data_IF_758317263965
#
_entry.id   IF_758317263965
#
_cell.length_a   1.000
_cell.length_b   1.000
_cell.length_c   1.000
_cell.angle_alpha   90.00
_cell.angle_beta   90.00
_cell.angle_gamma   90.00
#
_symmetry.space_group_name_H-M   'P 1'
#
loop_
_entity.id
_entity.type
_entity.pdbx_description
1 polymer ?
#
# COMPACT_ATOMS: atom_id res chain seq x y z
N UNK A 1 -13.80 10.60 38.51
CA UNK A 1 -13.40 11.35 37.44
C UNK A 1 -14.21 10.36 36.62
N UNK A 2 -15.15 11.50 35.84
CA UNK A 2 -15.49 11.27 34.90
C UNK A 2 -14.90 10.79 33.65
N UNK A 3 -15.00 10.52 32.52
CA UNK A 3 -14.49 10.18 30.73
C UNK A 3 -13.52 11.23 30.86
N UNK A 4 -14.53 12.28 30.60
CA UNK A 4 -13.85 13.74 29.52
C UNK A 4 -12.63 14.30 30.74
N UNK A 5 -13.06 14.21 32.58
CA UNK A 5 -12.16 14.68 33.02
C UNK A 5 -10.91 13.74 32.69
N UNK A 6 -11.11 12.27 32.85
CA UNK A 6 -10.04 11.82 32.58
C UNK A 6 -9.09 12.29 31.23
N UNK A 7 -9.62 12.30 30.06
CA UNK A 7 -9.27 12.46 29.08
C UNK A 7 -8.65 13.96 28.87
N UNK A 8 -9.47 14.75 29.64
CA UNK A 8 -8.67 16.55 29.92
C UNK A 8 -7.00 16.11 30.63
N UNK A 9 -7.18 15.67 31.51
CA UNK A 9 -6.03 15.19 32.24
C UNK A 9 -4.79 14.30 31.28
N UNK A 10 -4.85 13.42 30.83
CA UNK A 10 -3.98 13.23 29.39
C UNK A 10 -3.90 13.63 28.51
N UNK A 11 -4.69 14.62 28.32
CA UNK A 11 -4.60 15.45 27.08
C UNK A 11 -3.42 16.80 27.05
N UNK A 12 -3.99 17.25 28.89
CA UNK A 12 -2.78 18.59 29.61
C UNK A 12 -1.06 17.29 28.86
N UNK A 13 -0.84 16.25 29.98
CA UNK A 13 0.05 15.76 30.22
C UNK A 13 0.82 15.50 28.97
N UNK A 14 0.14 14.80 28.01
CA UNK A 14 0.51 14.74 26.57
C UNK A 14 0.84 16.21 25.81
N UNK A 15 0.61 17.37 26.24
CA UNK A 15 0.80 18.62 25.62
C UNK A 15 1.97 18.87 26.26
N UNK A 16 2.21 18.71 27.67
CA UNK A 16 3.41 19.48 28.45
C UNK A 16 4.94 18.42 28.29
N UNK A 17 4.22 17.43 28.03
CA UNK A 17 5.41 16.40 27.16
C UNK A 17 6.29 16.99 25.86
N UNK A 18 5.06 17.04 25.12
CA UNK A 18 5.67 17.25 23.64
C UNK A 18 6.27 18.84 23.84
N UNK A 19 5.91 19.76 24.56
CA UNK A 19 6.09 20.98 24.85
C UNK A 19 7.64 20.88 25.52
N UNK A 20 7.93 20.30 26.40
CA UNK A 20 9.16 19.88 27.01
C UNK A 20 10.32 19.23 25.90
N UNK A 21 10.02 18.54 25.23
CA UNK A 21 10.85 18.32 24.34
C UNK A 21 11.23 19.11 23.14
N UNK A 22 10.62 19.99 23.07
CA UNK A 22 11.31 21.40 22.05
C UNK A 22 11.84 22.60 23.06
N UNK A 23 12.99 22.61 22.93
CA UNK A 23 13.96 23.61 23.65
C UNK A 23 13.71 24.75 23.24
N UNK A 24 13.35 25.26 22.20
CA UNK A 24 12.92 26.42 21.55
C UNK A 24 11.25 26.96 21.99
N UNK A 25 11.48 28.29 21.40
CA UNK A 25 10.38 29.13 21.42
C UNK A 25 9.20 28.21 20.25
N UNK A 26 8.07 28.13 20.39
CA UNK A 26 7.00 27.50 19.61
C UNK A 26 5.65 28.03 19.74
N UNK A 27 5.49 27.91 18.11
CA UNK A 27 3.73 28.24 18.13
C UNK A 27 2.51 27.45 18.29
N UNK A 28 3.02 26.24 17.06
CA UNK A 28 1.60 25.86 16.50
C UNK A 28 2.63 23.52 16.96
N UNK A 29 2.35 23.11 17.37
CA UNK A 29 2.55 21.23 17.44
C UNK A 29 1.58 20.87 16.63
N UNK A 30 1.76 20.18 16.19
CA UNK A 30 0.72 19.12 15.12
C UNK A 30 1.30 17.35 15.05
N UNK A 31 0.73 16.65 15.77
CA UNK A 31 1.15 15.34 16.32
C UNK A 31 0.00 14.61 15.74
N UNK A 32 1.08 13.16 15.07
CA UNK A 32 0.30 11.95 14.79
C UNK A 32 0.59 11.25 15.60
N UNK A 33 -0.06 10.01 15.90
CA UNK A 33 0.06 8.69 16.56
C UNK A 33 -0.76 7.96 15.96
N UNK A 34 0.11 6.45 15.49
CA UNK A 34 -0.39 5.27 15.00
C UNK A 34 -0.03 3.88 16.29
N UNK A 35 -1.30 3.97 17.01
CA UNK A 35 -1.28 2.58 17.96
C UNK A 35 -2.10 1.44 17.85
N UNK A 36 -1.55 0.43 17.84
CA UNK A 36 -2.61 -1.33 17.91
C UNK A 36 -1.79 -1.60 19.24
N UNK A 37 -2.26 -3.03 19.35
CA UNK A 37 -1.97 -3.69 20.19
C UNK A 37 -0.82 -4.57 20.59
N UNK A 38 0.39 -4.30 19.11
CA UNK A 38 1.80 -5.06 18.87
C UNK A 38 2.86 -3.89 19.05
N UNK A 39 2.28 -2.65 18.46
CA UNK A 39 3.08 -1.25 19.14
C UNK A 39 2.89 -0.36 18.01
N UNK A 40 3.29 0.66 17.90
CA UNK A 40 2.86 2.04 17.16
C UNK A 40 4.42 3.08 16.78
N UNK A 41 3.67 3.78 16.27
CA UNK A 41 4.55 5.22 16.56
C UNK A 41 3.95 6.49 16.77
N UNK A 42 4.72 7.42 17.15
CA UNK A 42 4.21 8.85 17.71
C UNK A 42 5.16 9.77 17.21
N UNK A 43 4.95 10.65 16.40
CA UNK A 43 5.69 12.02 15.46
C UNK A 43 5.28 12.94 15.63
N UNK A 44 5.92 14.19 15.78
CA UNK A 44 5.18 15.80 15.65
C UNK A 44 5.65 16.78 14.64
N UNK A 45 5.54 17.52 14.32
CA UNK A 45 6.21 18.94 13.58
C UNK A 45 5.59 19.63 14.59
N UNK A 46 6.53 20.58 15.07
CA UNK A 46 6.33 22.15 15.08
C UNK A 46 6.34 23.14 14.28
N UNK A 47 6.09 24.70 14.69
CA UNK A 47 6.34 25.73 14.34
C UNK A 47 7.04 26.76 14.61
N UNK A 48 7.96 27.96 14.97
CA UNK A 48 8.34 28.63 15.51
C UNK A 48 7.69 29.97 15.28
N UNK A 49 7.61 31.14 16.34
CA UNK A 49 6.93 31.98 16.30
C UNK A 49 6.85 32.88 15.42
N UNK A 50 5.91 33.28 14.50
CA UNK A 50 5.96 33.87 12.71
C UNK A 50 6.26 33.23 11.71
N UNK A 51 6.23 31.78 12.05
CA UNK A 51 7.18 31.12 11.11
C UNK A 51 6.12 29.83 10.65
N UNK A 52 5.90 29.87 9.41
CA UNK A 52 5.39 28.45 8.70
C UNK A 52 5.73 27.39 8.76
N UNK A 53 7.00 27.64 8.95
CA UNK A 53 8.26 26.32 8.57
C UNK A 53 7.82 25.22 9.16
N UNK A 54 7.93 23.88 9.26
CA UNK A 54 7.67 22.73 9.79
C UNK A 54 8.35 22.16 10.49
N UNK A 55 9.02 21.79 11.36
CA UNK A 55 10.35 20.85 12.20
C UNK A 55 9.94 19.82 12.66
N UNK A 56 10.56 19.11 11.75
CA UNK A 56 10.22 17.17 12.70
C UNK A 56 10.92 17.56 14.03
N UNK A 57 10.19 16.62 14.92
CA UNK A 57 10.83 16.66 15.94
C UNK A 57 12.06 15.96 16.34
N UNK A 58 12.41 15.40 15.69
CA UNK A 58 14.43 14.32 15.67
C UNK A 58 15.04 15.92 15.37
N UNK A 59 14.54 16.81 14.54
CA UNK A 59 15.34 17.90 14.26
C UNK A 59 16.10 18.50 14.93
N UNK A 60 15.62 18.82 16.51
CA UNK A 60 16.25 19.44 17.44
C UNK A 60 17.54 18.12 17.68
N UNK A 61 17.56 17.31 17.06
CA UNK A 61 18.93 16.71 17.52
C UNK A 61 20.14 17.08 16.86
N UNK A 62 20.07 17.76 15.70
CA UNK A 62 20.91 18.09 14.93
C UNK A 62 21.37 19.61 14.57
N UNK A 63 20.24 20.29 15.74
CA UNK A 63 20.22 21.49 15.64
C UNK A 63 20.67 22.05 16.91
N UNK A 64 20.61 21.38 17.84
CA UNK A 64 20.77 21.74 19.40
C UNK A 64 21.64 20.58 20.69
N UNK A 65 22.22 21.14 20.88
CA UNK A 65 23.04 20.30 22.03
C UNK A 65 22.51 19.41 23.20
N UNK A 66 21.93 18.68 22.71
CA UNK A 66 20.71 17.41 23.17
C UNK A 66 21.30 15.61 22.80
N UNK A 67 21.49 15.65 24.12
CA UNK A 67 21.54 13.70 24.40
C UNK A 67 20.61 13.14 23.88
N UNK A 68 21.01 12.24 22.63
CA UNK A 68 20.18 11.56 21.90
C UNK A 68 19.52 10.20 22.72
N UNK A 69 20.23 10.00 23.86
CA UNK A 69 19.64 9.19 24.96
C UNK A 69 18.13 9.69 25.80
N UNK A 70 18.72 10.93 25.99
CA UNK A 70 17.36 11.82 26.73
C UNK A 70 16.49 12.27 26.14
N UNK A 71 16.28 12.50 24.79
CA UNK A 71 15.41 12.56 23.57
C UNK A 71 14.40 11.47 23.42
N UNK A 72 15.41 10.33 23.34
CA UNK A 72 14.79 9.06 22.56
C UNK A 72 14.01 8.53 23.95
N UNK A 73 14.35 8.70 25.28
CA UNK A 73 13.85 8.39 26.59
C UNK A 73 12.24 9.59 26.47
N UNK A 74 12.56 10.42 26.20
CA UNK A 74 11.03 11.19 26.36
C UNK A 74 10.10 11.03 25.05
N UNK A 75 10.83 10.69 23.77
CA UNK A 75 9.97 10.10 22.47
C UNK A 75 9.60 8.83 23.20
N UNK A 76 10.40 8.16 24.20
CA UNK A 76 9.35 6.72 24.53
C UNK A 76 8.36 6.87 25.50
N UNK A 77 8.59 7.74 26.37
CA UNK A 77 7.49 8.42 27.49
C UNK A 77 6.07 8.67 27.01
N UNK A 78 6.56 9.24 25.27
CA UNK A 78 5.26 10.65 24.89
C UNK A 78 4.57 9.22 24.12
N UNK A 79 5.33 8.10 23.57
CA UNK A 79 4.50 7.00 22.91
C UNK A 79 3.55 6.26 23.93
N UNK A 80 4.25 6.05 25.44
CA UNK A 80 3.64 5.47 26.07
C UNK A 80 2.22 6.50 26.67
N UNK A 81 1.77 7.77 26.73
CA UNK A 81 1.30 8.23 27.01
C UNK A 81 -0.11 8.05 26.14
N UNK A 82 0.69 8.09 24.76
CA UNK A 82 -0.68 7.81 23.66
C UNK A 82 -0.88 6.27 23.89
N UNK A 83 -0.72 5.20 24.05
CA UNK A 83 -0.88 4.44 24.51
C UNK A 83 -1.64 4.27 25.60
N UNK A 84 -1.29 4.89 26.89
CA UNK A 84 -2.30 5.21 27.71
C UNK A 84 -3.99 5.80 27.11
N UNK A 85 -3.80 7.08 26.66
CA UNK A 85 -5.12 7.61 25.53
C UNK A 85 -5.70 6.16 24.96
N UNK A 86 -4.72 5.47 24.56
CA UNK A 86 -6.08 4.16 23.81
C UNK A 86 -6.51 3.26 24.88
N UNK A 87 -6.02 2.99 25.66
CA UNK A 87 -6.35 2.32 26.80
C UNK A 87 -7.42 2.18 27.42
N UNK A 88 -7.60 3.88 27.94
CA UNK A 88 -8.53 4.47 29.00
C UNK A 88 -9.91 4.16 27.37
N UNK A 89 -9.29 4.28 26.16
CA UNK A 89 -11.02 3.63 25.72
C UNK A 89 -11.27 2.20 25.62
N UNK A 90 -10.52 1.71 25.59
CA UNK A 90 -10.94 0.43 26.01
C UNK A 90 -11.65 -0.06 27.41
N UNK A 91 -10.88 0.36 28.59
CA UNK A 91 -11.43 0.30 29.55
C UNK A 91 -12.60 1.03 30.05
N UNK A 92 -13.54 1.78 29.12
CA UNK A 92 -14.77 2.45 29.45
C UNK A 92 -15.67 1.73 28.16
N UNK A 93 -15.45 0.71 27.49
CA UNK A 93 -16.13 -0.03 26.82
C UNK A 93 -16.40 0.43 25.69
N UNK A 94 -14.99 1.55 25.14
CA UNK A 94 -15.07 2.06 23.86
C UNK A 94 -14.21 1.28 22.75
N UNK A 95 -14.16 1.47 21.57
CA UNK A 95 -13.69 0.62 20.36
C UNK A 95 -12.01 1.44 20.61
N UNK A 96 -11.18 1.03 20.71
CA UNK A 96 -9.63 1.38 20.57
C UNK A 96 -9.80 2.17 19.45
N UNK A 97 -8.88 3.62 19.30
CA UNK A 97 -8.50 4.37 18.11
C UNK A 97 -7.71 3.61 17.36
N UNK A 98 -7.05 4.01 16.05
CA UNK A 98 -5.80 3.57 15.49
C UNK A 98 -4.94 4.41 15.25
N UNK A 99 -5.52 5.40 15.47
CA UNK A 99 -4.71 6.87 15.21
C UNK A 99 -5.73 8.08 15.84
N UNK A 100 -4.22 8.85 15.93
CA UNK A 100 -5.09 9.97 16.78
C UNK A 100 -4.35 10.89 16.24
N UNK A 101 -4.79 12.50 15.51
CA UNK A 101 -4.43 13.71 15.35
C UNK A 101 -4.46 14.43 16.37
N UNK A 102 -3.60 15.01 17.03
CA UNK A 102 -2.88 15.84 18.46
C UNK A 102 -2.34 17.08 17.76
N UNK A 103 -3.44 18.27 17.86
CA UNK A 103 -2.90 19.55 17.31
C UNK A 103 -3.18 20.36 18.27
N UNK A 104 -1.95 20.77 18.86
CA UNK A 104 -2.25 22.12 19.61
C UNK A 104 -1.28 24.23 19.80
N UNK A 105 -1.34 24.55 20.04
CA UNK A 105 -0.98 26.14 19.78
C UNK A 105 -0.54 26.34 21.44
N UNK A 106 0.56 27.27 21.41
CA UNK A 106 1.21 27.75 22.71
C UNK A 106 -0.08 28.77 23.24
N UNK A 107 -0.94 29.15 23.03
CA UNK A 107 -2.16 29.66 23.36
C UNK A 107 -2.69 28.82 23.94
N UNK A 108 -2.98 27.61 24.14
CA UNK A 108 -3.91 26.71 24.71
C UNK A 108 -4.67 25.72 23.79
N UNK A 109 -5.35 26.41 22.81
CA UNK A 109 -5.68 25.86 21.78
C UNK A 109 -5.59 24.48 21.19
N UNK A 110 -6.19 23.30 21.44
CA UNK A 110 -5.82 21.83 21.37
C UNK A 110 -7.44 21.31 20.45
N UNK A 111 -7.06 20.77 19.40
CA UNK A 111 -7.57 20.11 18.45
C UNK A 111 -7.32 18.58 18.85
N UNK A 112 -7.99 17.10 19.26
CA UNK A 112 -7.63 15.61 18.84
C UNK A 112 -8.79 15.32 17.99
N UNK A 113 -8.47 14.44 17.26
CA UNK A 113 -9.50 13.66 16.78
C UNK A 113 -8.79 12.34 16.10
N UNK A 114 -9.59 11.23 16.38
CA UNK A 114 -9.59 10.07 16.50
C UNK A 114 -10.20 9.36 15.19
N UNK A 115 -8.87 8.04 14.52
CA UNK A 115 -9.92 7.40 13.60
C UNK A 115 -9.07 5.97 13.46
N UNK A 116 -10.08 4.90 13.03
CA UNK A 116 -10.15 3.97 13.36
C UNK A 116 -9.79 3.07 12.00
N UNK A 117 -8.80 3.43 11.31
CA UNK A 117 -8.31 2.97 10.12
C UNK A 117 -6.84 1.75 10.49
N UNK A 118 -6.73 0.56 9.89
CA UNK A 118 -6.12 -0.16 10.23
C UNK A 118 -4.56 0.37 9.54
N UNK A 119 -3.91 1.05 9.73
CA UNK A 119 -2.53 1.67 9.79
C UNK A 119 -0.97 0.57 9.91
N UNK A 120 -1.45 -0.10 10.54
CA UNK A 120 -0.01 -0.59 11.09
C UNK A 120 -0.09 -2.34 10.25
N UNK A 121 -1.33 -2.81 10.13
CA UNK A 121 -1.68 -4.13 9.00
C UNK A 121 -1.78 -3.44 7.75
N UNK A 122 -1.47 -2.38 7.25
CA UNK A 122 -1.89 -1.47 5.74
C UNK A 122 -0.13 -1.99 5.25
N UNK A 123 -0.31 -1.76 3.78
CA UNK A 123 1.57 -2.16 3.43
C UNK A 123 1.99 -0.59 3.40
N UNK A 124 1.29 0.61 4.19
CA UNK A 124 2.31 1.62 4.29
C UNK A 124 3.42 1.37 6.03
N UNK A 125 4.20 1.49 5.16
CA UNK A 125 5.61 1.18 5.78
C UNK A 125 5.40 2.95 6.70
N UNK A 126 6.57 3.21 7.84
CA UNK A 126 6.59 4.48 8.40
C UNK A 126 6.97 5.92 7.66
N UNK A 127 7.53 5.68 6.72
CA UNK A 127 7.69 6.90 5.44
C UNK A 127 6.51 7.12 4.92
N UNK A 128 5.99 5.93 4.55
CA UNK A 128 4.59 6.21 3.67
C UNK A 128 3.74 6.89 4.39
N UNK A 129 2.93 6.47 6.37
CA UNK A 129 2.53 7.06 6.56
C UNK A 129 2.57 8.52 6.96
N UNK A 130 3.91 9.06 7.12
CA UNK A 130 4.19 10.15 7.55
C UNK A 130 4.04 10.96 6.12
N UNK A 131 4.67 10.74 5.20
CA UNK A 131 4.32 11.28 4.01
C UNK A 131 2.79 11.61 3.65
N UNK A 132 1.60 10.69 3.86
CA UNK A 132 0.17 10.79 3.81
C UNK A 132 0.09 11.79 5.05
N UNK A 133 0.52 11.82 5.89
CA UNK A 133 0.05 12.48 7.22
C UNK A 133 0.30 14.16 6.38
N UNK A 134 1.57 14.29 5.96
CA UNK A 134 2.05 15.65 5.13
C UNK A 134 1.27 16.52 4.29
N UNK A 135 0.77 15.28 3.50
CA UNK A 135 0.25 15.79 2.02
C UNK A 135 -1.52 15.95 2.65
N UNK A 136 -2.07 15.08 3.40
CA UNK A 136 -3.27 15.37 3.87
C UNK A 136 -3.67 16.64 4.87
N UNK A 137 -2.28 17.05 5.75
CA UNK A 137 -2.77 17.83 6.72
C UNK A 137 -2.62 19.24 6.11
N UNK A 138 -1.19 19.02 5.24
CA UNK A 138 -0.25 20.58 5.28
C UNK A 138 -0.20 20.74 3.31
N UNK A 139 -0.79 19.58 2.34
CA UNK A 139 -0.17 19.66 1.18
C UNK A 139 0.82 19.73 0.75
N UNK A 140 1.96 19.02 1.30
CA UNK A 140 3.15 19.18 1.23
C UNK A 140 3.63 17.47 0.26
N UNK A 141 4.00 17.61 -0.83
CA UNK A 141 4.03 16.53 -1.55
C UNK A 141 5.44 15.72 -0.87
N UNK A 142 5.72 14.51 -0.85
CA UNK A 142 7.20 13.88 -1.02
C UNK A 142 8.27 14.32 -1.98
N UNK A 143 9.36 14.29 -1.67
CA UNK A 143 10.36 14.78 -2.53
C UNK A 143 10.82 13.85 -3.40
N UNK A 144 11.33 12.51 -2.83
CA UNK A 144 11.20 11.79 -3.95
C UNK A 144 10.55 10.99 -5.31
N UNK A 145 10.27 10.95 -6.13
CA UNK A 145 9.25 10.06 -6.86
C UNK A 145 9.06 8.74 -6.28
N UNK A 146 9.60 7.94 -6.04
CA UNK A 146 9.30 6.94 -5.03
C UNK A 146 8.34 6.96 -4.12
N UNK A 147 8.48 8.05 -2.95
CA UNK A 147 7.56 8.46 -2.05
C UNK A 147 6.53 9.10 -2.92
N UNK A 148 6.53 9.66 -4.33
CA UNK A 148 5.53 10.58 -4.12
C UNK A 148 4.30 9.37 -5.27
N UNK A 149 5.04 8.25 -5.41
CA UNK A 149 4.20 6.64 -6.23
C UNK A 149 3.68 6.19 -5.15
N UNK A 150 4.19 5.85 -4.20
CA UNK A 150 3.73 5.32 -2.69
C UNK A 150 2.41 6.37 -2.08
N UNK A 151 2.83 7.56 -2.40
CA UNK A 151 1.65 8.66 -1.55
C UNK A 151 0.25 8.49 -2.06
N UNK A 152 0.65 8.38 -3.89
CA UNK A 152 -0.72 8.25 -4.99
C UNK A 152 -1.30 6.84 -4.41
N UNK A 153 -0.99 5.99 -4.44
CA UNK A 153 -1.18 4.22 -4.15
C UNK A 153 -1.74 4.64 -2.92
N UNK A 154 -1.35 5.23 -1.68
CA UNK A 154 -1.69 5.32 -0.26
C UNK A 154 -3.01 5.87 0.01
N UNK A 155 -3.16 7.05 -1.23
CA UNK A 155 -4.39 7.53 -1.35
C UNK A 155 -5.20 7.30 -1.99
N UNK A 156 -5.91 6.46 -3.12
CA UNK A 156 -5.87 5.69 -3.96
C UNK A 156 -6.95 4.42 -2.89
N UNK A 157 -6.21 3.55 -2.29
CA UNK A 157 -6.32 2.69 -1.19
C UNK A 157 -7.32 2.94 -0.43
N UNK A 158 -6.70 4.35 0.26
CA UNK A 158 -7.25 5.00 1.63
C UNK A 158 -8.73 5.50 1.17
N UNK A 159 -9.14 6.00 -0.10
CA UNK A 159 -10.50 6.27 -0.44
C UNK A 159 -11.43 5.18 -0.79
N UNK A 160 -10.66 4.11 -1.28
CA UNK A 160 -11.67 3.19 -1.60
C UNK A 160 -11.66 2.32 -0.19
N UNK A 161 -10.60 2.01 0.90
CA UNK A 161 -10.87 1.65 2.64
C UNK A 161 -12.49 2.47 3.37
N UNK A 162 -12.13 3.83 2.88
CA UNK A 162 -13.10 4.87 3.73
C UNK A 162 -14.57 4.15 3.04
N UNK A 163 -14.56 4.37 1.49
CA UNK A 163 -15.95 4.64 1.36
C UNK A 163 -16.32 2.71 1.41
N UNK A 164 -15.60 1.94 2.09
CA UNK A 164 -15.88 0.56 2.41
C UNK A 164 -16.42 0.18 3.96
N UNK A 165 -15.52 1.15 4.39
CA UNK A 165 -15.84 1.23 5.74
C UNK A 165 -17.43 1.57 6.23
N UNK A 166 -17.84 2.46 5.22
CA UNK A 166 -19.67 3.41 5.20
C UNK A 166 -20.42 1.80 4.89
N UNK A 167 -19.30 0.82 4.32
CA UNK A 167 -20.68 -0.35 4.18
C UNK A 167 -20.20 -1.25 4.90
N UNK A 168 -20.07 -1.58 5.69
CA UNK A 168 -19.74 -2.61 7.02
C UNK A 168 -19.85 -4.40 6.56
N UNK A 169 -19.47 -4.68 7.61
CA UNK A 169 -18.62 -6.41 6.96
C UNK A 169 -19.68 -7.53 6.35
N UNK A 170 -20.63 -7.19 5.58
CA UNK A 170 -21.80 -7.87 4.79
C UNK A 170 -20.85 -7.69 3.40
N UNK A 171 -19.54 -7.86 2.78
CA UNK A 171 -19.57 -7.65 1.48
C UNK A 171 -19.89 -8.83 1.09
N UNK A 172 -20.23 -8.94 0.13
CA UNK A 172 -20.50 -10.04 -1.24
C UNK A 172 -18.99 -10.44 -1.70
N UNK A 173 -19.20 -11.67 -2.19
CA UNK A 173 -17.89 -11.97 -3.00
C UNK A 173 -17.66 -11.19 -3.94
N UNK A 174 -18.42 -10.95 -4.60
CA UNK A 174 -18.42 -10.06 -5.39
C UNK A 174 -18.09 -8.99 -5.35
N UNK A 175 -17.79 -8.45 -4.25
CA UNK A 175 -17.41 -6.96 -3.74
C UNK A 175 -16.10 -6.99 -3.61
N UNK A 176 -15.81 -7.55 -2.70
CA UNK A 176 -14.37 -8.28 -2.60
C UNK A 176 -13.63 -8.77 -3.66
N UNK A 177 -13.99 -9.52 -4.63
CA UNK A 177 -13.49 -9.37 -5.86
C UNK A 177 -12.89 -8.30 -6.48
N UNK A 178 -14.19 -7.12 -6.48
CA UNK A 178 -14.01 -5.76 -7.15
C UNK A 178 -13.17 -4.97 -6.44
N UNK A 179 -12.78 -5.30 -4.86
CA UNK A 179 -11.66 -4.79 -3.93
C UNK A 179 -10.24 -5.04 -4.82
N UNK A 180 -10.11 -6.10 -4.74
CA UNK A 180 -8.49 -7.25 -5.24
C UNK A 180 -8.50 -6.75 -6.91
N UNK A 181 -9.62 -6.63 -7.48
CA UNK A 181 -9.33 -6.55 -8.90
C UNK A 181 -9.41 -4.67 -9.22
N UNK A 182 -9.70 -3.81 -8.25
CA UNK A 182 -9.28 -2.25 -7.99
C UNK A 182 -7.41 -2.03 -7.65
N UNK A 183 -7.44 -3.17 -6.98
CA UNK A 183 -5.86 -3.20 -5.72
C UNK A 183 -5.20 -3.78 -7.36
N UNK A 184 -5.12 -4.46 -7.75
CA UNK A 184 -4.15 -5.30 -8.91
C UNK A 184 -4.08 -4.24 -9.81
N UNK A 185 -5.49 -3.51 -10.19
CA UNK A 185 -4.99 -2.47 -11.71
C UNK A 185 -4.58 -1.33 -11.11
N UNK A 186 -4.83 -1.05 -10.26
CA UNK A 186 -3.80 0.21 -9.67
C UNK A 186 -2.30 -0.09 -9.18
N UNK A 187 -2.34 -1.04 -8.46
CA UNK A 187 -0.49 -1.64 -8.69
C UNK A 187 0.02 -1.78 -10.21
N UNK A 188 -0.58 -2.23 -11.10
CA UNK A 188 -0.10 -2.68 -12.51
C UNK A 188 0.19 -1.02 -12.72
N UNK A 189 -1.10 -0.05 -12.85
CA UNK A 189 -0.97 1.35 -13.26
C UNK A 189 0.04 1.81 -12.92
N UNK A 190 0.70 1.38 -11.53
CA UNK A 190 1.58 2.65 -10.41
C UNK A 190 2.93 2.07 -11.23
N UNK A 191 3.21 0.70 -11.38
CA UNK A 191 4.47 0.42 -12.10
C UNK A 191 5.06 1.32 -13.37
N UNK A 192 3.73 1.55 -13.87
CA UNK A 192 4.09 1.94 -15.73
C UNK A 192 4.27 3.74 -15.08
N UNK A 193 5.52 3.76 -15.79
CA UNK A 193 5.78 5.47 -15.37
C UNK A 193 6.01 6.29 -16.49
N UNK A 194 4.70 5.78 -17.37
CA UNK A 194 4.53 6.43 -18.31
C UNK A 194 2.43 6.25 -18.80
N UNK A 195 2.21 7.45 -19.77
CA UNK A 195 1.42 7.69 -20.26
C UNK A 195 1.03 5.75 -21.02
N UNK A 196 -0.16 5.53 -20.81
CA UNK A 196 -0.63 4.00 -21.00
C UNK A 196 -1.91 3.76 -21.41
N UNK A 197 -2.26 2.75 -22.33
CA UNK A 197 -3.86 2.91 -22.64
C UNK A 197 -4.30 1.53 -22.91
N UNK A 198 -3.35 0.29 -22.75
CA UNK A 198 -4.49 -1.46 -22.06
C UNK A 198 -2.80 -1.47 -21.68
N UNK A 199 -3.70 -2.87 -20.80
CA UNK A 199 -2.51 -3.63 -19.90
C UNK A 199 -3.26 -5.10 -19.57
N UNK A 200 -2.26 -5.30 -19.87
CA UNK A 200 -2.39 -7.07 -20.57
C UNK A 200 -1.45 -7.63 -19.55
N UNK A 201 -2.40 -8.87 -18.31
CA UNK A 201 -2.16 -9.33 -17.61
C UNK A 201 -2.34 -10.86 -17.30
N UNK A 202 -1.09 -11.89 -16.87
CA UNK A 202 -1.19 -13.29 -17.00
C UNK A 202 -0.44 -13.67 -15.59
N UNK A 203 -1.48 -13.72 -14.44
CA UNK A 203 -0.80 -14.81 -13.13
C UNK A 203 -0.68 -16.02 -13.35
N UNK A 204 0.26 -16.55 -12.80
CA UNK A 204 0.42 -18.54 -13.27
C UNK A 204 0.30 -18.31 -11.53
N UNK A 205 -0.47 -18.97 -10.51
CA UNK A 205 -0.22 -19.52 -8.91
C UNK A 205 -1.09 -20.69 -8.58
N UNK A 206 -0.08 -21.15 -7.44
CA UNK A 206 -0.39 -22.47 -6.89
C UNK A 206 0.42 -22.22 -5.60
N UNK A 207 -0.27 -22.95 -4.78
CA UNK A 207 0.60 -23.36 -3.22
C UNK A 207 2.14 -23.14 -2.99
N UNK A 208 2.70 -23.67 -4.03
CA UNK A 208 3.95 -23.61 -4.11
C UNK A 208 4.80 -22.34 -4.18
N UNK A 209 4.67 -21.73 -5.15
CA UNK A 209 4.88 -20.17 -6.11
C UNK A 209 3.84 -19.82 -6.75
N UNK A 210 4.71 -18.62 -7.70
CA UNK A 210 3.82 -18.38 -8.73
C UNK A 210 4.54 -17.29 -9.67
N UNK A 211 4.17 -17.02 -10.42
CA UNK A 211 4.69 -15.63 -11.63
C UNK A 211 3.78 -14.85 -12.02
N UNK A 212 3.94 -13.63 -12.51
CA UNK A 212 2.61 -12.59 -12.98
C UNK A 212 3.41 -11.87 -13.72
N UNK A 213 3.24 -11.62 -15.34
CA UNK A 213 3.77 -11.18 -16.15
C UNK A 213 2.43 -9.98 -16.72
N UNK A 214 3.44 -9.09 -17.19
CA UNK A 214 2.51 -8.05 -18.03
C UNK A 214 2.52 -7.40 -18.95
N UNK A 215 1.93 -7.08 -19.95
CA UNK A 215 2.16 -5.99 -21.12
C UNK A 215 1.69 -4.55 -21.23
N UNK A 216 1.86 -3.95 -21.89
CA UNK A 216 1.06 -2.58 -21.80
C UNK A 216 1.74 -2.23 -22.99
N UNK A 217 0.50 -1.27 -23.18
CA UNK A 217 0.34 -0.14 -24.77
C UNK A 217 0.48 1.38 -24.79
N UNK A 218 1.17 2.22 -25.26
CA UNK A 218 1.30 3.62 -25.12
C UNK A 218 0.02 3.84 -25.89
N UNK A 219 -1.05 5.31 -25.72
CA UNK A 219 -1.61 5.96 -26.31
C UNK A 219 -1.32 5.92 -27.87
N UNK A 220 -2.15 5.56 -28.55
CA UNK A 220 -2.20 5.36 -30.02
C UNK A 220 -1.42 4.14 -30.60
N UNK A 221 -0.43 3.55 -30.07
CA UNK A 221 0.19 2.09 -30.04
C UNK A 221 -0.10 1.30 -29.84
N UNK A 222 -0.26 0.28 -31.02
CA UNK A 222 -0.88 -1.44 -30.45
C UNK A 222 1.12 -2.07 -30.01
N UNK A 223 2.18 -1.28 -30.14
CA UNK A 223 3.07 -2.23 -29.62
C UNK A 223 3.04 -2.27 -28.14
N UNK A 224 3.15 -3.62 -28.02
CA UNK A 224 2.97 -4.24 -26.59
C UNK A 224 4.52 -3.96 -25.83
N UNK A 225 4.89 -3.46 -24.86
CA UNK A 225 6.23 -2.62 -23.70
C UNK A 225 6.12 -3.90 -22.82
N UNK A 226 7.13 -4.50 -22.64
CA UNK A 226 7.07 -5.54 -21.56
C UNK A 226 7.40 -5.06 -20.49
N UNK A 227 7.03 -5.58 -19.20
CA UNK A 227 7.29 -4.86 -17.46
C UNK A 227 8.53 -4.88 -17.25
N UNK A 228 9.02 -6.13 -17.80
CA UNK A 228 10.82 -6.27 -17.16
C UNK A 228 11.57 -4.32 -17.69
N UNK A 229 11.02 -4.82 -19.30
CA UNK A 229 11.78 -3.14 -19.56
C UNK A 229 11.91 -2.22 -18.71
N UNK A 230 10.64 -1.57 -18.22
CA UNK A 230 10.41 -1.11 -17.35
C UNK A 230 11.63 0.07 -16.54
N UNK A 231 12.12 -0.76 -15.90
CA UNK A 231 13.36 -0.70 -15.15
C UNK A 231 14.22 0.34 -15.83
N UNK A 232 15.08 -0.72 -17.28
CA UNK A 232 15.89 0.02 -17.96
C UNK A 232 15.84 1.01 -19.25
N UNK A 233 14.01 1.06 -19.77
CA UNK A 233 13.73 2.13 -20.56
C UNK A 233 13.30 3.40 -19.87
N UNK A 234 12.71 3.48 -18.05
CA UNK A 234 12.01 4.84 -17.79
C UNK A 234 13.46 4.62 -17.07
N UNK A 235 14.89 4.12 -16.86
CA UNK A 235 15.69 4.07 -15.49
C UNK A 235 14.90 4.31 -14.15
N UNK A 236 13.74 3.37 -13.76
CA UNK A 236 13.51 2.85 -12.34
C UNK A 236 14.65 2.12 -11.57
N UNK A 237 14.70 2.07 -10.79
CA UNK A 237 15.58 1.10 -9.96
C UNK A 237 15.64 -0.28 -9.89
N UNK A 238 15.97 -1.27 -10.05
CA UNK A 238 15.94 -2.76 -9.84
C UNK A 238 15.31 -3.42 -8.67
N UNK A 239 15.49 -2.79 -7.85
CA UNK A 239 15.65 -3.02 -6.53
C UNK A 239 13.64 -2.26 -6.20
N UNK A 240 13.38 -1.15 -6.76
CA UNK A 240 12.20 -0.56 -6.58
C UNK A 240 11.09 -2.07 -7.45
N UNK A 241 11.78 -1.75 -8.64
CA UNK A 241 10.93 -2.55 -9.61
C UNK A 241 10.29 -3.91 -8.98
N UNK A 242 11.34 -4.69 -8.24
CA UNK A 242 11.59 -5.95 -7.67
C UNK A 242 10.30 -6.16 -6.26
N UNK A 243 10.26 -4.70 -6.11
CA UNK A 243 9.69 -4.47 -4.54
C UNK A 243 8.12 -4.35 -4.94
N UNK A 244 7.90 -3.78 -6.16
CA UNK A 244 6.74 -3.68 -6.94
C UNK A 244 5.75 -4.88 -7.56
N UNK A 245 6.90 -6.06 -7.79
CA UNK A 245 6.20 -7.29 -8.68
C UNK A 245 6.18 -7.82 -7.53
N UNK A 246 6.98 -7.97 -6.32
CA UNK A 246 6.05 -8.88 -5.33
C UNK A 246 5.16 -8.62 -5.12
N UNK A 247 4.72 -7.01 -4.24
CA UNK A 247 3.84 -6.67 -4.32
C UNK A 247 2.34 -7.32 -5.08
N UNK A 248 3.07 -7.28 -6.40
CA UNK A 248 2.01 -7.84 -7.66
C UNK A 248 1.52 -8.70 -7.45
N UNK A 249 2.61 -9.72 -7.38
CA UNK A 249 2.14 -11.24 -6.72
C UNK A 249 2.08 -11.40 -5.49
N UNK A 250 1.95 -11.20 -4.80
CA UNK A 250 1.29 -11.21 -3.13
C UNK A 250 -0.32 -10.66 -3.42
N UNK A 251 -0.68 -9.85 -4.56
CA UNK A 251 -2.34 -9.61 -4.95
C UNK A 251 -2.74 -10.82 -5.40
N UNK A 252 -2.29 -10.92 -6.60
CA UNK A 252 -2.81 -12.31 -7.18
C UNK A 252 -2.82 -13.61 -6.21
N UNK A 253 -1.95 -13.92 -5.15
CA UNK A 253 -2.17 -14.65 -4.48
C UNK A 253 -3.03 -14.81 -3.28
N UNK A 254 -3.11 -13.33 -2.86
CA UNK A 254 -4.43 -13.06 -2.03
C UNK A 254 -5.90 -13.43 -2.82
N UNK A 255 -5.88 -12.82 -4.26
CA UNK A 255 -6.65 -12.83 -4.94
C UNK A 255 -7.28 -14.58 -5.31
N UNK A 256 -5.87 -15.45 -5.00
CA UNK A 256 -6.51 -17.13 -5.33
C UNK A 256 -6.95 -17.46 -3.85
N UNK A 257 -6.18 -16.74 -2.78
CA UNK A 257 -6.52 -17.24 -1.35
C UNK A 257 -8.27 -16.82 -1.33
N UNK A 258 -8.91 -15.36 -1.13
CA UNK A 258 -10.15 -15.56 -1.63
C UNK A 258 -10.94 -16.17 -2.03
N UNK A 259 -11.17 -16.98 -2.78
CA UNK A 259 -11.64 -18.05 -3.84
C UNK A 259 -11.71 -18.99 -2.61
N UNK A 260 -10.59 -19.45 -2.53
CA UNK A 260 -10.47 -20.83 -0.79
C UNK A 260 -11.42 -20.62 0.13
N UNK A 261 -11.37 -18.72 0.53
CA UNK A 261 -11.95 -18.92 1.89
C UNK A 261 -13.08 -18.63 1.66
N UNK A 262 -13.57 -17.91 0.47
CA UNK A 262 -15.26 -18.24 0.15
C UNK A 262 -15.82 -19.15 -0.72
N UNK A 263 -14.79 -20.59 -0.10
CA UNK A 263 -15.68 -21.93 -0.67
C UNK A 263 -15.46 -22.28 -2.07
N UNK A 264 -14.85 -21.40 -2.72
CA UNK A 264 -14.64 -21.42 -4.32
C UNK A 264 -13.30 -22.41 -4.56
N UNK A 265 -13.27 -23.56 -5.92
CA UNK A 265 -12.30 -23.74 -6.45
C UNK A 265 -11.03 -22.42 -6.75
N UNK A 266 -9.66 -22.83 -6.23
CA UNK A 266 -8.58 -22.11 -6.24
C UNK A 266 -7.86 -22.13 -8.05
N UNK A 267 -8.14 -20.99 -8.69
CA UNK A 267 -8.01 -20.77 -10.01
C UNK A 267 -6.54 -21.35 -10.10
N UNK A 268 -5.90 -21.70 -11.56
CA UNK A 268 -4.70 -21.54 -11.22
C UNK A 268 -3.33 -20.76 -12.13
N UNK A 269 -4.25 -20.38 -13.02
CA UNK A 269 -4.22 -18.96 -13.58
C UNK A 269 -5.11 -18.07 -13.93
N UNK A 270 -4.70 -16.78 -13.95
CA UNK A 270 -5.84 -15.65 -13.92
C UNK A 270 -5.48 -14.57 -15.27
N UNK A 271 -5.95 -14.44 -16.30
CA UNK A 271 -6.26 -13.63 -17.48
C UNK A 271 -7.15 -12.50 -16.92
N UNK A 272 -5.79 -11.00 -16.64
CA UNK A 272 -6.22 -9.78 -15.83
C UNK A 272 -6.01 -8.94 -17.03
N UNK A 273 -7.29 -8.18 -17.87
CA UNK A 273 -6.75 -7.30 -18.69
C UNK A 273 -7.35 -5.76 -18.27
N UNK A 274 -6.73 -4.59 -18.66
CA UNK A 274 -7.39 -3.55 -18.27
C UNK A 274 -7.04 -2.18 -19.46
N UNK A 275 -7.77 -1.32 -19.06
CA UNK A 275 -7.75 -0.02 -20.12
C UNK A 275 -7.51 1.21 -19.32
N UNK A 276 -7.19 2.01 -19.31
CA UNK A 276 -6.99 2.95 -19.00
C UNK A 276 -8.59 3.92 -18.64
N UNK A 277 -9.53 3.61 -19.31
CA UNK A 277 -10.70 4.33 -19.23
C UNK A 277 -11.88 3.45 -18.27
N UNK A 278 -11.29 1.90 -17.77
CA UNK A 278 -11.51 1.14 -16.44
C UNK A 278 -12.30 0.30 -17.05
N UNK A 279 -12.19 0.09 -18.50
CA UNK A 279 -13.12 -1.74 -18.61
C UNK A 279 -11.76 -2.72 -18.32
N UNK A 280 -12.30 -3.52 -17.39
CA UNK A 280 -11.84 -4.37 -16.84
C UNK A 280 -12.58 -6.15 -17.85
N UNK A 281 -11.21 -7.05 -17.91
CA UNK A 281 -11.86 -8.33 -18.15
C UNK A 281 -10.38 -9.40 -17.36
N UNK A 282 -11.77 -10.56 -17.08
CA UNK A 282 -11.11 -11.01 -15.83
C UNK A 282 -11.23 -12.64 -16.45
N UNK A 283 -10.49 -13.23 -16.60
CA UNK A 283 -11.01 -14.79 -16.54
C UNK A 283 -9.83 -15.95 -15.80
N UNK A 284 -10.44 -16.65 -15.40
CA UNK A 284 -10.03 -17.56 -14.81
C UNK A 284 -9.94 -18.98 -15.47
N UNK A 285 -8.39 -19.83 -15.14
CA UNK A 285 -8.19 -21.52 -16.04
C UNK A 285 -7.61 -22.20 -14.34
N UNK A 286 -7.71 -23.34 -14.39
CA UNK A 286 -7.64 -24.48 -13.66
C UNK A 286 -6.63 -25.62 -14.28
N UNK A 287 -6.21 -25.55 -15.20
CA UNK A 287 -4.94 -26.31 -15.60
C UNK A 287 -3.92 -26.29 -15.10
N UNK A 288 -2.88 -26.70 -13.99
CA UNK A 288 -2.18 -27.28 -13.44
C UNK A 288 -0.72 -26.55 -13.75
N UNK A 289 -0.56 -25.48 -14.48
CA UNK A 289 0.98 -25.45 -15.72
C UNK A 289 2.14 -25.53 -14.89
N UNK A 290 2.21 -25.36 -13.31
CA UNK A 290 3.07 -25.43 -12.88
C UNK A 290 3.80 -27.03 -12.09
N UNK A 291 3.23 -28.05 -12.49
CA UNK A 291 3.17 -29.48 -12.35
C UNK A 291 3.26 -29.60 -13.62
N UNK A 292 3.21 -28.75 -14.97
CA UNK A 292 3.67 -29.41 -16.58
C UNK A 292 5.45 -29.30 -16.44
N UNK A 293 5.84 -29.71 -18.10
CA UNK A 293 7.33 -30.11 -18.16
C UNK A 293 7.15 -28.52 -18.66
N UNK A 294 6.26 -27.77 -19.28
CA UNK A 294 6.42 -26.47 -19.42
C UNK A 294 7.06 -25.46 -18.30
N UNK A 295 8.13 -24.67 -19.48
CA UNK A 295 9.04 -24.00 -18.45
C UNK A 295 8.13 -22.66 -18.36
N UNK A 296 8.35 -21.15 -17.54
CA UNK A 296 8.30 -19.95 -17.40
C UNK A 296 8.41 -19.48 -19.07
N UNK A 297 9.55 -20.11 -19.94
CA UNK A 297 9.51 -19.09 -21.51
C UNK A 297 8.35 -19.67 -22.31
N UNK A 298 8.03 -21.24 -22.02
CA UNK A 298 7.01 -21.84 -22.91
C UNK A 298 5.57 -21.60 -22.52
N UNK A 299 5.81 -21.05 -21.38
CA UNK A 299 4.46 -20.59 -20.57
C UNK A 299 3.68 -19.01 -21.53
N UNK A 300 5.05 -18.51 -20.86
CA UNK A 300 5.08 -17.15 -21.61
C UNK A 300 4.76 -16.93 -22.93
N UNK A 301 5.72 -17.64 -24.06
CA UNK A 301 5.56 -17.80 -25.49
C UNK A 301 4.26 -18.14 -26.21
N UNK A 302 3.46 -18.97 -25.11
CA UNK A 302 2.28 -19.81 -25.37
C UNK A 302 1.24 -18.78 -25.22
N UNK A 303 0.92 -17.81 -24.03
CA UNK A 303 0.21 -17.00 -23.56
C UNK A 303 0.17 -15.98 -25.35
N UNK A 304 1.98 -15.14 -25.34
CA UNK A 304 1.86 -14.31 -26.30
C UNK A 304 1.17 -14.79 -28.19
N UNK A 305 1.57 -15.64 -28.11
CA UNK A 305 0.82 -16.46 -29.64
C UNK A 305 -0.50 -16.63 -29.09
N UNK A 306 -1.16 -17.34 -28.07
CA UNK A 306 -3.02 -17.53 -28.20
C UNK A 306 -3.25 -15.57 -28.18
N UNK A 307 -2.85 -14.74 -27.32
CA UNK A 307 -3.28 -13.66 -26.91
C UNK A 307 -3.12 -13.00 -28.42
N UNK A 308 -2.17 -12.55 -28.89
CA UNK A 308 -1.57 -11.36 -29.92
C UNK A 308 -1.21 -12.66 -30.81
N UNK A 309 -1.20 -13.04 -31.51
CA UNK A 309 -0.32 -14.15 -32.29
C UNK A 309 1.12 -13.49 -32.93
N UNK A 310 1.42 -13.35 -31.35
CA UNK A 310 3.23 -13.44 -31.81
C UNK A 310 3.84 -14.68 -32.00
N UNK A 311 4.37 -14.81 -32.51
CA UNK A 311 4.79 -16.27 -33.09
C UNK A 311 7.02 -15.97 -32.70
N UNK A 312 7.23 -17.05 -31.96
CA UNK A 312 9.07 -16.54 -31.53
C UNK A 312 9.88 -17.06 -32.49
N UNK A 313 10.34 -16.58 -32.75
CA UNK A 313 11.94 -16.46 -33.58
C UNK A 313 12.61 -17.97 -33.81
N UNK A 314 12.47 -18.82 -32.99
CA UNK A 314 13.72 -19.79 -32.76
C UNK A 314 12.69 -21.30 -33.01
N UNK A 315 12.90 -22.17 -33.40
CA UNK A 315 12.15 -23.61 -34.28
C UNK A 315 11.70 -24.07 -32.50
N UNK A 316 12.77 -24.15 -32.29
CA UNK A 316 12.03 -25.36 -30.81
C UNK A 316 10.91 -24.36 -29.18
N UNK A 317 10.75 -23.03 -29.97
CA UNK A 317 10.02 -22.12 -28.87
C UNK A 317 8.50 -22.19 -29.67
N UNK A 318 8.55 -22.54 -30.81
CA UNK A 318 7.11 -23.14 -31.96
C UNK A 318 6.88 -23.91 -31.50
N UNK A 319 7.67 -25.36 -31.67
CA UNK A 319 7.31 -26.51 -31.41
C UNK A 319 6.88 -27.02 -29.57
N UNK A 320 7.52 -25.98 -28.83
CA UNK A 320 6.59 -26.09 -27.49
C UNK A 320 5.39 -25.58 -27.53
N UNK A 321 5.00 -24.73 -28.12
CA UNK A 321 3.81 -24.25 -28.36
C UNK A 321 2.61 -25.22 -28.91
N UNK A 322 3.53 -25.70 -29.52
CA UNK A 322 2.40 -27.15 -30.19
C UNK A 322 2.20 -28.23 -29.23
N UNK A 323 3.08 -28.19 -28.45
CA UNK A 323 3.06 -29.07 -27.36
C UNK A 323 2.05 -29.02 -26.38
N UNK A 324 1.83 -27.98 -26.06
CA UNK A 324 1.21 -27.20 -25.32
C UNK A 324 -0.12 -26.86 -25.98
N UNK A 325 -0.26 -27.12 -27.22
CA UNK A 325 -1.59 -26.98 -27.75
C UNK A 325 -2.34 -28.51 -27.64
N UNK A 326 -1.49 -29.31 -27.66
CA UNK A 326 -2.04 -30.55 -27.52
C UNK A 326 -2.00 -30.85 -26.43
N UNK A 327 -1.15 -30.52 -25.25
CA UNK A 327 -1.58 -30.61 -23.64
C UNK A 327 -2.86 -30.15 -23.38
N UNK A 328 -3.08 -29.02 -23.45
CA UNK A 328 -4.48 -28.84 -23.65
C UNK A 328 -5.88 -29.29 -24.06
N UNK A 329 -6.00 -29.63 -25.56
CA UNK A 329 -6.45 -29.98 -25.71
C UNK A 329 -6.77 -31.86 -25.30
N UNK A 330 -5.66 -32.70 -24.69
CA UNK A 330 -5.83 -33.68 -23.79
C UNK A 330 -6.61 -33.52 -22.89
N UNK A 331 -6.45 -32.21 -22.27
CA UNK A 331 -7.53 -32.06 -20.53
C UNK A 331 -8.86 -31.51 -20.97
N UNK A 332 -9.18 -31.38 -22.01
CA UNK A 332 -10.46 -30.78 -22.39
C UNK A 332 -11.47 -32.62 -22.75
N UNK A 333 -10.83 -33.52 -23.20
CA UNK A 333 -11.37 -34.67 -23.94
C UNK A 333 -11.48 -35.45 -22.79
#
# INVERSE_FOLDING_TARGET
>A
MTFEEKLSQMYNEIANEISGMIPIEWEKVYTMAYIDDEGGEVFYYYTEPGSNELYYYTSVLNKYDISESEFMDSAYELYKQFQNLRNIFKEEGYEPWTSCEFDFTREGKLKVSFDYIDWINSEFGQIGRQNYYKYRKFGILPETEYELIKLKKSNNILKSKKKLKYRGDNMTFEEKLNEMYNEIANEISGMIPVEWEKVYTIAYVNDRGGEVIFNYTKPGSDELNYYTNISRDYNVSEEIFDDLWMNLYYLFKNLRNLFKTEEHEPWTSCEFDFTRDGKLNVSFDYIDWINTEFDQLGRENYYMYKKFGVIPEMEYEMEEIKEIEQYIKSQES
#
